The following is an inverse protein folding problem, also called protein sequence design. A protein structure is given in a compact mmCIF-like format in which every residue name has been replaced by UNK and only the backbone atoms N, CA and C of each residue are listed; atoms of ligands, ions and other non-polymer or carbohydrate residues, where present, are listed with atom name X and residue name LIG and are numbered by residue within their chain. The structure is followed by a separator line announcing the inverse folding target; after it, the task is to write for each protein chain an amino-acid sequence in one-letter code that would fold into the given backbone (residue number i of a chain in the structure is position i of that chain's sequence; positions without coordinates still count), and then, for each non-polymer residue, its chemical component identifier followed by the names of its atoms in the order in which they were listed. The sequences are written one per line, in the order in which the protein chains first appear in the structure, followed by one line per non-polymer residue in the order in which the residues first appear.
data_IF_228760612382
#
_entry.id   IF_228760612382
#
_cell.length_a   1.000
_cell.length_b   1.000
_cell.length_c   1.000
_cell.angle_alpha   90.00
_cell.angle_beta   90.00
_cell.angle_gamma   90.00
#
_symmetry.space_group_name_H-M   'P 1'
#
loop_
_entity.id
_entity.type
_entity.pdbx_description
1 polymer ?
#
# COMPACT_ATOMS: atom_id res chain seq x y z
N UNK A 1 18.92 -26.39 -11.69
CA UNK A 1 18.05 -25.09 -12.01
C UNK A 1 17.22 -24.09 -10.62
N UNK A 2 17.18 -22.87 -10.97
CA UNK A 2 16.68 -22.00 -10.07
C UNK A 2 18.19 -21.25 -9.44
N UNK A 3 19.36 -20.75 -9.56
CA UNK A 3 20.18 -19.70 -8.62
C UNK A 3 20.18 -18.63 -10.24
N UNK A 4 19.85 -18.46 -11.32
CA UNK A 4 20.14 -17.50 -12.17
C UNK A 4 18.73 -16.86 -12.23
N UNK A 5 18.04 -16.78 -11.22
CA UNK A 5 16.38 -15.59 -11.51
C UNK A 5 16.27 -14.52 -10.24
N UNK A 6 17.38 -14.98 -9.24
CA UNK A 6 17.21 -14.01 -8.08
C UNK A 6 18.29 -13.00 -8.33
N UNK A 7 19.50 -13.07 -9.39
CA UNK A 7 20.36 -12.17 -9.82
C UNK A 7 19.30 -11.04 -10.75
N UNK A 8 18.34 -11.43 -11.88
CA UNK A 8 17.98 -11.21 -12.99
C UNK A 8 17.01 -9.99 -12.54
N UNK A 9 16.44 -10.22 -11.23
CA UNK A 9 15.78 -9.39 -10.54
C UNK A 9 16.33 -8.40 -9.85
N UNK A 10 17.80 -8.40 -9.37
CA UNK A 10 18.41 -7.37 -8.84
C UNK A 10 19.02 -6.46 -9.82
N UNK A 11 19.14 -7.33 -10.98
CA UNK A 11 19.87 -5.96 -12.00
C UNK A 11 18.61 -5.22 -12.59
N UNK A 12 17.83 -5.75 -12.66
CA UNK A 12 16.67 -4.72 -13.30
C UNK A 12 15.86 -3.38 -12.14
N UNK A 13 16.22 -3.79 -10.63
CA UNK A 13 16.29 -2.44 -9.57
C UNK A 13 17.38 -1.71 -9.82
N UNK A 14 18.50 -1.80 -10.69
CA UNK A 14 19.78 -0.86 -10.08
C UNK A 14 19.56 0.12 -11.33
N UNK A 15 18.87 0.03 -12.81
CA UNK A 15 19.00 1.29 -13.70
C UNK A 15 17.82 2.14 -13.95
N UNK A 16 16.35 1.57 -13.34
CA UNK A 16 15.02 2.22 -13.43
C UNK A 16 14.70 3.08 -12.12
N UNK A 17 15.42 2.77 -10.88
CA UNK A 17 15.04 3.30 -9.60
C UNK A 17 15.85 4.62 -9.60
N UNK A 18 16.51 5.52 -10.59
CA UNK A 18 17.37 6.40 -9.87
C UNK A 18 16.51 8.24 -9.95
N UNK A 19 15.43 8.24 -10.31
CA UNK A 19 14.25 9.43 -10.61
C UNK A 19 13.43 9.38 -10.13
N UNK A 20 13.44 8.89 -8.51
CA UNK A 20 12.83 9.74 -7.66
C UNK A 20 13.87 10.50 -6.47
N UNK A 21 13.79 11.91 -6.63
CA UNK A 21 15.15 12.61 -6.13
C UNK A 21 14.74 12.38 -4.44
N UNK A 22 15.44 12.02 -3.65
CA UNK A 22 15.30 12.14 -2.50
C UNK A 22 14.85 12.61 -1.41
N UNK A 23 14.49 14.00 -1.81
CA UNK A 23 14.16 15.32 -1.58
C UNK A 23 12.98 15.74 -1.92
N UNK A 24 12.10 15.47 -2.39
CA UNK A 24 10.78 16.00 -3.07
C UNK A 24 9.68 15.67 -1.85
N UNK A 25 8.29 16.40 -1.60
CA UNK A 25 7.56 16.65 -0.86
C UNK A 25 7.14 15.36 -0.82
N UNK A 26 6.73 14.86 -2.04
CA UNK A 26 6.20 13.27 -1.98
C UNK A 26 7.01 12.27 -1.38
N UNK A 27 8.24 12.27 -1.63
CA UNK A 27 9.12 11.08 -1.07
C UNK A 27 8.70 11.10 0.40
N UNK A 28 9.50 12.03 0.84
CA UNK A 28 8.79 12.72 2.57
C UNK A 28 8.04 11.96 3.17
N UNK A 29 7.26 12.52 2.41
CA UNK A 29 5.72 12.01 2.91
C UNK A 29 5.34 10.25 2.50
N UNK A 30 5.64 9.80 1.31
CA UNK A 30 5.83 8.30 1.61
C UNK A 30 7.07 7.40 2.27
N UNK A 31 7.89 8.10 2.64
CA UNK A 31 9.02 7.59 3.68
C UNK A 31 8.04 7.39 5.04
N UNK A 32 7.99 8.76 5.79
CA UNK A 32 7.17 9.05 6.80
C UNK A 32 5.92 7.71 6.75
N UNK A 33 4.92 7.78 5.88
CA UNK A 33 4.00 6.86 5.80
C UNK A 33 4.84 5.27 5.57
N UNK A 34 5.14 5.01 5.35
CA UNK A 34 6.09 3.52 5.25
C UNK A 34 7.23 3.32 6.36
N UNK A 35 8.06 4.14 6.80
CA UNK A 35 7.91 3.94 8.35
C UNK A 35 6.80 3.82 9.32
N UNK A 36 6.06 4.12 9.33
CA UNK A 36 4.44 4.22 10.24
C UNK A 36 4.06 2.67 9.91
N UNK A 37 4.45 2.59 8.37
CA UNK A 37 3.64 0.93 8.24
C UNK A 37 4.65 0.24 8.57
N UNK A 38 5.71 -0.18 8.70
CA UNK A 38 6.83 -0.78 9.19
C UNK A 38 6.88 -0.66 10.73
N UNK A 39 6.50 0.38 11.03
CA UNK A 39 6.44 0.55 12.97
C UNK A 39 5.49 -0.18 13.33
N UNK A 40 4.17 -0.83 13.14
CA UNK A 40 3.44 -1.82 12.98
C UNK A 40 3.73 -3.08 13.92
N UNK A 41 3.05 -3.14 14.99
CA UNK A 41 3.46 -4.49 15.71
C UNK A 41 2.62 -5.18 14.76
N UNK A 42 3.17 -6.82 14.76
CA UNK A 42 2.65 -7.97 14.34
C UNK A 42 0.82 -8.06 15.03
N UNK A 43 1.19 -7.66 16.26
CA UNK A 43 -0.14 -7.74 17.14
C UNK A 43 -1.45 -6.93 15.98
N UNK A 44 -1.00 -5.35 16.27
CA UNK A 44 -1.83 -4.37 15.40
C UNK A 44 -2.50 -5.01 13.80
N UNK A 45 -1.45 -5.46 13.40
CA UNK A 45 -1.44 -6.64 12.01
C UNK A 45 -2.93 -7.19 12.12
N UNK A 46 -2.56 -8.59 13.13
CA UNK A 46 -3.25 -9.50 13.28
C UNK A 46 -4.82 -8.85 13.75
N UNK A 47 -5.16 -7.68 14.35
CA UNK A 47 -6.32 -7.09 14.35
C UNK A 47 -7.09 -6.98 13.15
N UNK A 48 -6.26 -6.84 12.07
CA UNK A 48 -6.85 -6.97 10.77
C UNK A 48 -7.54 -8.18 10.55
N UNK A 49 -6.82 -9.07 10.94
CA UNK A 49 -7.47 -10.55 10.62
C UNK A 49 -9.34 -10.62 11.77
N UNK A 50 -9.50 -9.92 12.56
CA UNK A 50 -10.16 -9.75 13.04
C UNK A 50 -12.06 -9.53 12.39
N UNK A 51 -11.48 -8.00 11.42
CA UNK A 51 -12.45 -7.39 10.48
C UNK A 51 -13.48 -8.35 9.74
N UNK A 52 -12.61 -9.62 9.67
CA UNK A 52 -13.50 -10.47 8.28
C UNK A 52 -14.68 -9.78 7.62
N UNK A 53 -15.74 -10.20 7.50
CA UNK A 53 -17.03 -10.01 6.73
C UNK A 53 -17.49 -8.35 7.69
N UNK A 54 -17.58 -8.22 8.41
CA UNK A 54 -18.05 -6.97 9.36
C UNK A 54 -17.39 -6.49 9.38
N UNK A 55 -16.35 -5.74 8.80
CA UNK A 55 -15.53 -4.22 8.87
C UNK A 55 -16.37 -3.17 8.69
N UNK A 56 -16.03 -2.32 9.66
CA UNK A 56 -16.36 -0.80 9.70
C UNK A 56 -16.74 -0.70 8.19
N UNK A 57 -17.86 0.28 7.50
CA UNK A 57 -17.63 0.60 6.00
C UNK A 57 -16.58 1.31 5.84
N UNK A 58 -16.09 1.96 6.52
CA UNK A 58 -15.10 3.11 6.58
C UNK A 58 -13.68 2.27 6.24
N UNK A 59 -13.46 1.05 6.58
CA UNK A 59 -12.33 0.79 6.37
C UNK A 59 -12.39 -0.47 5.08
N UNK A 60 -13.81 -0.73 4.81
CA UNK A 60 -13.48 -1.83 2.99
C UNK A 60 -12.89 -0.98 1.92
N UNK A 61 -12.78 0.46 1.90
CA UNK A 61 -12.29 0.77 0.63
C UNK A 61 -10.72 0.68 0.94
N UNK A 62 -10.19 0.58 2.12
CA UNK A 62 -8.68 0.74 2.45
C UNK A 62 -8.16 -1.02 2.36
N UNK A 63 -8.98 -1.79 3.06
CA UNK A 63 -9.19 -3.43 2.87
C UNK A 63 -8.76 -3.89 1.51
N UNK A 64 -9.91 -3.63 0.62
CA UNK A 64 -10.13 -3.55 -0.87
C UNK A 64 -8.61 -3.58 -1.57
N UNK A 65 -8.69 -2.39 -1.33
CA UNK A 65 -7.10 -1.49 -2.12
C UNK A 65 -6.02 -2.06 -1.95
N UNK A 66 -5.90 -2.57 -0.54
CA UNK A 66 -4.64 -3.10 0.08
C UNK A 66 -4.50 -4.75 -0.38
N UNK A 67 -5.70 -5.45 -0.86
CA UNK A 67 -5.75 -6.59 -0.71
C UNK A 67 -5.54 -6.68 -2.35
N UNK A 68 -5.83 -5.76 -3.27
CA UNK A 68 -5.41 -5.76 -4.42
C UNK A 68 -4.07 -5.59 -4.62
N UNK A 69 -3.32 -4.77 -3.71
CA UNK A 69 -1.98 -4.81 -4.10
C UNK A 69 -0.85 -6.22 -3.71
N UNK A 70 -1.98 -7.01 -3.08
CA UNK A 70 -1.13 -8.36 -2.61
C UNK A 70 -1.33 -9.40 -3.48
N UNK A 71 -2.49 -9.21 -4.03
CA UNK A 71 -3.16 -10.37 -4.52
C UNK A 71 -3.77 -9.38 -6.05
N UNK A 72 -4.18 -10.45 -7.18
CA UNK A 72 -5.41 -10.43 -8.05
C UNK A 72 -6.53 -9.61 -7.65
N UNK A 73 -7.27 -10.63 -6.28
CA UNK A 73 -8.84 -10.78 -5.59
C UNK A 73 -8.70 -9.63 -4.73
N UNK A 74 -9.60 -8.52 -4.82
CA UNK A 74 -9.98 -7.40 -4.02
C UNK A 74 -11.34 -7.94 -3.29
N UNK A 75 -10.97 -8.55 -2.30
CA UNK A 75 -11.83 -8.57 -0.99
C UNK A 75 -11.47 -8.49 0.99
N UNK A 76 -12.27 -7.57 1.41
CA UNK A 76 -12.53 -7.45 2.85
C UNK A 76 -11.62 -8.66 3.61
N UNK A 77 -12.47 -10.00 3.14
CA UNK A 77 -12.15 -10.79 3.99
C UNK A 77 -10.90 -11.50 3.42
N UNK A 78 -10.56 -11.77 2.07
CA UNK A 78 -9.02 -12.42 1.74
C UNK A 78 -8.04 -11.13 2.19
N UNK A 79 -8.47 -10.27 2.51
CA UNK A 79 -7.30 -9.04 3.16
C UNK A 79 -7.13 -9.46 4.70
N UNK A 80 -7.92 -9.79 5.30
CA UNK A 80 -8.09 -10.33 6.51
C UNK A 80 -7.70 -11.47 6.89
N UNK A 81 -7.87 -12.62 5.90
CA UNK A 81 -6.92 -13.76 5.81
C UNK A 81 -5.22 -13.76 5.86
N UNK A 82 -4.74 -12.70 4.51
CA UNK A 82 -3.51 -12.37 4.13
C UNK A 82 -3.19 -11.51 5.49
N UNK A 83 -3.72 -10.62 6.29
CA UNK A 83 -3.06 -10.09 7.78
C UNK A 83 -3.21 -11.30 8.83
N UNK A 84 -3.35 -12.49 8.86
CA UNK A 84 -2.71 -13.82 9.36
C UNK A 84 -1.33 -13.93 9.40
N UNK A 85 -0.38 -13.52 8.40
CA UNK A 85 0.76 -13.19 8.09
C UNK A 85 1.33 -12.04 8.27
N UNK A 86 1.61 -11.49 9.14
CA UNK A 86 2.07 -10.10 9.14
C UNK A 86 2.92 -9.83 8.87
N UNK A 87 4.32 -10.34 8.39
CA UNK A 87 5.26 -10.11 7.85
C UNK A 87 4.99 -10.47 6.48
N UNK A 88 4.53 -10.87 5.79
CA UNK A 88 4.09 -10.63 4.38
C UNK A 88 3.41 -9.74 3.78
N UNK A 89 2.57 -9.49 5.02
CA UNK A 89 1.22 -8.54 4.64
C UNK A 89 1.88 -7.34 4.60
N UNK A 90 2.89 -6.65 4.96
CA UNK A 90 3.93 -5.44 5.12
C UNK A 90 4.32 -5.25 4.03
N UNK A 91 4.47 -6.38 3.00
CA UNK A 91 5.75 -6.51 1.99
C UNK A 91 5.34 -5.57 0.65
N UNK A 92 4.84 -4.52 1.08
CA UNK A 92 4.41 -3.56 -0.33
C UNK A 92 4.76 -2.13 -0.19
N UNK A 93 5.70 -1.68 -1.36
CA UNK A 93 6.39 -0.73 -1.57
C UNK A 93 6.09 0.65 -2.60
N UNK A 94 6.48 1.37 -2.67
CA UNK A 94 5.85 2.25 -4.02
C UNK A 94 5.64 1.90 -5.30
N UNK A 95 7.02 0.45 -5.28
CA UNK A 95 7.01 -0.08 -6.89
C UNK A 95 5.93 -0.81 -7.08
N UNK A 96 5.03 -0.87 -6.28
CA UNK A 96 4.07 -2.41 -5.92
C UNK A 96 3.13 -1.00 -7.27
N UNK A 97 2.45 -0.28 -7.33
CA UNK A 97 1.72 0.16 -8.05
C UNK A 97 2.49 0.62 -9.54
N UNK A 98 3.72 0.17 -9.72
CA UNK A 98 3.96 0.01 -11.46
C UNK A 98 3.26 -1.43 -11.92
N UNK A 99 3.26 -2.32 -10.68
CA UNK A 99 3.54 -3.78 -10.94
C UNK A 99 1.50 -4.08 -11.84
N UNK A 100 0.88 -2.87 -11.31
CA UNK A 100 -0.50 -2.62 -11.29
C UNK A 100 -0.93 -2.26 -12.52
N UNK A 101 -2.36 -2.62 -13.24
CA UNK A 101 -2.74 -2.45 -14.46
C UNK A 101 -2.71 -0.82 -14.08
N UNK A 102 -3.25 -0.28 -14.78
CA UNK A 102 -3.42 1.35 -14.79
C UNK A 102 -5.15 1.36 -14.29
N UNK A 103 -5.47 0.42 -14.47
CA UNK A 103 -7.29 0.51 -14.65
C UNK A 103 -7.20 -0.08 -13.09
N UNK A 104 -6.22 -0.90 -12.34
CA UNK A 104 -6.15 -0.69 -10.86
C UNK A 104 -5.78 0.02 -10.21
N UNK A 105 -5.21 0.92 -10.34
CA UNK A 105 -4.20 2.32 -9.71
C UNK A 105 -5.33 3.52 -9.89
N UNK A 106 -6.48 3.41 -10.84
CA UNK A 106 -7.27 4.08 -10.89
C UNK A 106 -8.19 3.95 -10.16
N UNK A 107 -8.85 2.77 -9.84
CA UNK A 107 -9.74 1.96 -9.06
C UNK A 107 -9.05 2.10 -7.56
N UNK A 108 -8.12 1.71 -7.32
CA UNK A 108 -7.61 2.41 -5.66
C UNK A 108 -7.37 3.72 -5.65
N UNK A 109 -7.05 4.62 -6.68
CA UNK A 109 -7.59 5.99 -6.03
C UNK A 109 -9.07 6.37 -6.22
N UNK A 110 -9.80 5.74 -7.05
CA UNK A 110 -10.86 6.08 -6.88
C UNK A 110 -11.78 5.72 -5.12
N UNK A 111 -11.42 4.48 -4.90
CA UNK A 111 -12.07 4.00 -3.53
C UNK A 111 -11.58 4.65 -2.57
N UNK A 112 -10.58 5.00 -2.37
CA UNK A 112 -9.82 6.07 -1.00
C UNK A 112 -10.14 7.31 -1.43
N UNK A 113 -10.42 7.85 -2.39
CA UNK A 113 -10.91 9.39 -2.64
C UNK A 113 -12.04 9.92 -1.66
N UNK A 114 -11.35 10.72 -0.95
CA UNK A 114 -12.70 11.04 -0.01
C UNK A 114 -12.76 10.14 2.13
N UNK A 115 -12.00 9.25 1.49
CA UNK A 115 -11.67 8.15 2.87
C UNK A 115 -10.34 8.68 3.51
N UNK A 116 -10.71 9.73 4.93
CA UNK A 116 -9.44 10.19 5.68
C UNK A 116 -8.96 9.46 6.82
N UNK A 117 -7.87 9.26 7.41
CA UNK A 117 -7.49 8.54 8.15
C UNK A 117 -7.96 8.67 10.14
N UNK A 118 -7.98 10.02 10.03
CA UNK A 118 -8.76 10.28 11.56
C UNK A 118 -10.10 9.46 11.39
N UNK A 119 -10.97 9.69 10.56
CA UNK A 119 -12.70 9.29 10.33
C UNK A 119 -11.86 7.12 10.91
N UNK A 120 -11.66 6.91 10.63
CA UNK A 120 -10.87 5.70 10.18
C UNK A 120 -10.31 5.24 11.75
N UNK A 121 -9.74 6.03 12.71
CA UNK A 121 -8.98 6.04 13.59
C UNK A 121 -10.06 6.08 14.96
N UNK A 122 -11.12 7.01 14.54
CA UNK A 122 -12.03 7.49 15.32
C UNK A 122 -13.19 6.28 15.58
N UNK A 123 -13.30 5.03 14.50
CA UNK A 123 -14.33 3.91 14.18
C UNK A 123 -13.63 3.04 15.53
N UNK A 124 -14.98 2.68 16.53
CA UNK A 124 -14.96 1.66 17.85
C UNK A 124 -13.81 0.28 17.15
N UNK A 125 -12.92 0.21 16.77
CA UNK A 125 -12.42 -1.28 16.70
C UNK A 125 -11.33 -1.38 16.23
N UNK A 126 -10.57 -2.86 16.78
CA UNK A 126 -9.04 -2.58 17.13
C UNK A 126 -8.35 -2.46 15.86
N UNK A 127 -8.73 -3.11 15.05
CA UNK A 127 -7.60 -2.70 13.62
C UNK A 127 -7.90 -1.16 13.45
N UNK A 128 -8.61 -0.01 14.01
CA UNK A 128 -9.07 1.53 13.35
C UNK A 128 -7.37 2.06 13.50
N UNK A 129 -5.86 1.55 13.66
CA UNK A 129 -4.75 2.53 13.95
C UNK A 129 -4.00 1.94 12.66
N UNK A 130 -3.95 0.40 12.39
CA UNK A 130 -3.50 -0.49 11.15
C UNK A 130 -3.89 0.23 10.43
N UNK A 131 -4.96 0.23 9.90
CA UNK A 131 -6.39 0.50 8.77
C UNK A 131 -5.62 2.28 8.49
N UNK A 132 -5.81 2.97 9.07
CA UNK A 132 -5.91 4.31 9.07
C UNK A 132 -4.31 4.46 8.54
N UNK A 133 -2.83 3.70 9.55
CA UNK A 133 -1.67 3.84 8.88
C UNK A 133 -2.02 3.06 7.40
N UNK A 134 -2.28 1.85 7.04
CA UNK A 134 -2.57 1.51 5.57
C UNK A 134 -3.08 2.48 4.30
N UNK A 135 -4.05 3.30 5.06
CA UNK A 135 -4.68 4.42 4.60
C UNK A 135 -3.74 5.59 4.00
N UNK A 136 -3.26 5.81 4.91
CA UNK A 136 -1.92 7.03 5.13
C UNK A 136 -0.75 6.30 3.94
N UNK A 137 -0.53 5.45 4.26
CA UNK A 137 0.25 4.66 2.88
C UNK A 137 0.01 4.40 1.36
N UNK A 138 -0.92 4.37 1.49
CA UNK A 138 -2.26 4.16 0.12
C UNK A 138 -1.77 5.39 -0.48
N UNK A 139 -2.05 6.59 0.08
CA UNK A 139 -2.27 8.33 -0.38
C UNK A 139 -1.11 8.40 -0.41
N UNK A 140 -0.21 8.39 0.15
CA UNK A 140 1.42 8.72 0.12
C UNK A 140 2.33 7.91 -1.27
N UNK A 141 1.76 6.64 -1.33
CA UNK A 141 2.24 5.59 -2.12
C UNK A 141 1.76 5.86 -3.50
N UNK A 142 0.43 6.39 -3.99
CA UNK A 142 -0.35 6.77 -5.39
C UNK A 142 -0.05 8.08 -5.40
N UNK A 143 0.52 9.15 -4.41
CA UNK A 143 0.95 10.66 -4.80
C UNK A 143 2.58 10.45 -5.34
N UNK A 144 3.45 9.44 -4.53
CA UNK A 144 4.79 9.61 -5.36
C UNK A 144 4.68 9.01 -6.75
N UNK A 145 3.88 7.97 -6.78
CA UNK A 145 3.54 6.95 -8.09
C UNK A 145 2.79 8.12 -9.24
N UNK A 146 1.86 9.19 -8.87
CA UNK A 146 1.34 10.10 -9.95
C UNK A 146 2.22 11.22 -10.19
N UNK A 147 3.26 11.48 -9.18
CA UNK A 147 4.67 12.72 -9.24
C UNK A 147 5.63 11.89 -10.05
N UNK A 148 5.82 11.20 -10.27
CA UNK A 148 6.79 10.15 -10.74
C UNK A 148 6.63 9.72 -12.02
N UNK A 149 5.01 9.12 -12.56
CA UNK A 149 4.30 9.82 -13.72
C UNK A 149 4.98 10.82 -14.19
N UNK A 150 4.46 11.97 -13.92
CA UNK A 150 4.68 13.37 -14.68
C UNK A 150 5.85 13.92 -14.53
N UNK A 151 7.01 13.54 -13.66
CA UNK A 151 8.14 13.86 -14.14
C UNK A 151 8.74 12.85 -15.30
N UNK A 152 8.62 11.96 -14.80
CA UNK A 152 9.09 10.95 -16.43
C UNK A 152 8.30 11.43 -18.30
N UNK A 153 7.39 12.58 -17.88
CA UNK A 153 6.50 12.61 -19.02
C UNK A 153 7.16 14.26 -19.55
N UNK A 154 8.16 14.73 -18.44
CA UNK A 154 8.18 16.13 -18.89
C UNK A 154 9.89 15.83 -19.36
N UNK A 155 10.77 14.66 -18.87
CA UNK A 155 12.01 14.04 -19.49
C UNK A 155 11.92 13.54 -21.05
N UNK A 156 10.80 13.34 -21.32
CA UNK A 156 10.62 12.62 -22.92
C UNK A 156 9.66 13.48 -23.98
#
# INVERSE_FOLDING_TARGET
MAKNEKEKASDAFGEKFSATPSKTEEAERFRTADDALKALTETEVAMIAACGEDAPSCFVPVLESWCLLLEETSSVKRCAELAGDPSEFKLVGASTFDYLEPGDVTGIQRRIAGVMPAVIREAPHEASEAVAVMLEWLHAGLALHMWAKEERQKHT
#
